data_IF_533463764485
#
_entry.id   IF_533463764485
#
_cell.length_a   1.000
_cell.length_b   1.000
_cell.length_c   1.000
_cell.angle_alpha   90.00
_cell.angle_beta   90.00
_cell.angle_gamma   90.00
#
_symmetry.space_group_name_H-M   'P 1'
#
loop_
_entity.id
_entity.type
_entity.pdbx_description
1 polymer ?
#
# COMPACT_ATOMS: atom_id res chain seq x y z
N UNK A 1 -12.21 -18.40 -3.81
CA UNK A 1 -11.09 -17.18 -4.01
C UNK A 1 -11.12 -16.20 -4.19
N UNK A 2 -12.69 -15.32 -4.66
CA UNK A 2 -12.71 -14.15 -4.74
C UNK A 2 -13.20 -13.30 -3.91
N UNK A 3 -13.83 -13.30 -2.61
CA UNK A 3 -14.34 -12.76 -1.68
C UNK A 3 -13.23 -12.16 -1.08
N UNK A 4 -13.01 -13.06 -0.25
CA UNK A 4 -11.56 -12.20 0.84
C UNK A 4 -10.55 -11.96 0.68
N UNK A 5 -10.14 -11.57 -1.07
CA UNK A 5 -9.05 -10.83 -1.52
C UNK A 5 -10.01 -9.57 -1.51
N UNK A 6 -11.23 -9.46 -1.92
CA UNK A 6 -11.53 -8.18 -2.23
C UNK A 6 -11.94 -7.27 -0.68
N UNK A 7 -12.16 -8.47 -0.01
CA UNK A 7 -12.53 -7.57 1.35
C UNK A 7 -10.57 -6.73 2.16
N UNK A 8 -10.14 -7.88 2.14
CA UNK A 8 -8.80 -7.28 2.26
C UNK A 8 -8.57 -6.21 1.93
N UNK A 9 -8.77 -5.83 0.23
CA UNK A 9 -8.46 -4.75 -0.68
C UNK A 9 -8.94 -3.65 0.00
N UNK A 10 -10.26 -3.91 0.51
CA UNK A 10 -11.45 -2.76 1.25
C UNK A 10 -10.94 -2.47 2.13
N UNK A 11 -10.58 -3.25 3.24
CA UNK A 11 -9.88 -2.61 4.27
C UNK A 11 -8.69 -1.58 4.59
N UNK A 12 -7.18 -2.23 3.60
CA UNK A 12 -6.73 -1.35 3.14
C UNK A 12 -6.96 -0.11 2.41
N UNK A 13 -7.73 -0.30 1.77
CA UNK A 13 -7.87 1.42 1.43
C UNK A 13 -8.44 2.24 2.16
N UNK A 14 -9.30 2.04 3.39
CA UNK A 14 -10.05 2.40 4.43
C UNK A 14 -8.84 2.86 5.20
N UNK A 15 -7.95 2.50 5.69
CA UNK A 15 -6.97 2.38 6.36
C UNK A 15 -6.03 3.56 6.14
N UNK A 16 -5.53 3.12 4.75
CA UNK A 16 -5.14 4.22 3.66
C UNK A 16 -5.27 5.59 3.92
N UNK A 17 -6.94 6.14 3.40
CA UNK A 17 -7.53 7.06 3.28
C UNK A 17 -7.22 7.78 5.06
N UNK A 18 -7.47 6.68 6.21
CA UNK A 18 -7.93 7.29 7.39
C UNK A 18 -6.56 7.85 7.63
N UNK A 19 -4.99 7.17 7.16
CA UNK A 19 -3.83 7.26 7.65
C UNK A 19 -3.41 8.85 6.69
N UNK A 20 -4.09 8.99 5.41
CA UNK A 20 -3.39 10.14 4.74
C UNK A 20 -4.28 11.16 5.58
N UNK A 21 -5.73 11.23 5.86
CA UNK A 21 -6.56 11.99 6.49
C UNK A 21 -5.78 12.89 7.77
N UNK A 22 -5.21 11.86 8.53
CA UNK A 22 -4.21 11.82 10.28
C UNK A 22 -3.01 13.10 9.54
N UNK A 23 -2.08 12.59 8.66
CA UNK A 23 -1.13 13.34 8.22
C UNK A 23 -1.77 15.03 7.90
N UNK A 24 -2.94 14.96 6.77
CA UNK A 24 -3.70 15.91 6.13
C UNK A 24 -4.25 17.38 7.54
N UNK A 25 -4.68 16.37 8.94
CA UNK A 25 -5.07 17.36 9.96
C UNK A 25 -3.35 17.99 10.78
N UNK A 26 -2.32 17.33 10.29
CA UNK A 26 -1.06 17.80 10.89
C UNK A 26 -0.64 17.58 12.50
N UNK A 27 -2.00 16.81 13.18
CA UNK A 27 -1.93 16.79 14.76
C UNK A 27 -0.81 15.39 14.75
N UNK A 28 -0.25 14.96 13.95
CA UNK A 28 0.44 13.92 14.26
C UNK A 28 1.63 14.10 13.59
N UNK A 29 2.85 13.45 14.09
CA UNK A 29 4.08 13.35 13.30
C UNK A 29 4.13 12.71 12.05
N UNK A 30 4.07 12.87 11.21
CA UNK A 30 4.32 13.00 9.88
C UNK A 30 5.49 11.81 9.48
N UNK A 31 6.63 11.89 9.81
CA UNK A 31 7.76 11.18 10.05
C UNK A 31 7.02 9.71 10.32
N UNK A 32 6.43 9.59 11.69
CA UNK A 32 5.94 8.31 12.01
C UNK A 32 4.98 8.28 11.09
N UNK A 33 3.58 8.25 10.94
CA UNK A 33 2.48 8.55 10.18
C UNK A 33 2.87 7.87 8.59
N UNK A 34 3.52 8.21 8.02
CA UNK A 34 3.91 8.11 6.21
C UNK A 34 4.68 6.90 6.01
N UNK A 35 5.31 6.57 6.87
CA UNK A 35 6.18 4.59 6.95
C UNK A 35 4.69 3.90 6.95
N UNK A 36 3.52 4.13 8.06
CA UNK A 36 2.45 2.98 7.99
C UNK A 36 2.20 3.22 6.77
N UNK A 37 1.44 4.48 6.29
CA UNK A 37 0.64 4.48 5.47
C UNK A 37 1.43 3.87 4.18
N UNK A 38 2.91 4.15 3.42
CA UNK A 38 3.43 3.48 2.66
C UNK A 38 3.84 1.68 2.88
N UNK A 39 3.57 1.31 3.88
CA UNK A 39 3.46 0.21 3.93
C UNK A 39 2.32 -0.68 3.48
N UNK A 40 0.96 -0.15 4.30
CA UNK A 40 -0.15 -0.12 3.80
C UNK A 40 -0.26 -0.38 2.27
N UNK A 41 0.01 0.99 1.96
CA UNK A 41 0.09 1.38 0.11
C UNK A 41 0.51 0.16 -0.70
N UNK A 42 1.96 -0.12 0.13
CA UNK A 42 2.76 -1.28 -0.71
C UNK A 42 1.78 -2.41 -0.77
N UNK A 43 1.36 -2.89 0.18
CA UNK A 43 0.10 -4.38 1.04
C UNK A 43 -0.87 -4.39 -0.09
N UNK A 44 -1.33 -3.20 -0.30
CA UNK A 44 -2.49 -2.74 -1.35
C UNK A 44 -2.19 -3.17 -2.62
N UNK A 45 -0.94 -2.84 -2.96
CA UNK A 45 -0.02 -2.98 -4.33
C UNK A 45 -0.21 -4.26 -4.65
N UNK A 46 0.42 -5.18 -4.05
CA UNK A 46 0.77 -6.69 -3.94
C UNK A 46 -1.03 -6.90 -4.14
N UNK A 47 -1.67 -7.01 -3.26
CA UNK A 47 -3.28 -7.78 -3.43
C UNK A 47 -3.66 -7.01 -5.00
N UNK A 48 -3.54 -5.75 -5.31
CA UNK A 48 -4.28 -5.33 -6.85
C UNK A 48 -3.06 -6.42 -7.96
N UNK A 49 -1.94 -5.95 -7.83
CA UNK A 49 -1.04 -7.24 -8.91
C UNK A 49 -1.82 -8.26 -8.61
N UNK A 50 -1.63 -8.99 -7.83
CA UNK A 50 -2.39 -10.26 -7.82
C UNK A 50 -3.68 -10.74 -8.32
N UNK A 51 -4.73 -9.37 -8.15
CA UNK A 51 -5.61 -9.60 -8.64
C UNK A 51 -5.84 -9.38 -10.24
N UNK A 52 -5.18 -8.55 -10.81
CA UNK A 52 -5.16 -8.05 -12.28
C UNK A 52 -4.08 -9.11 -13.33
N UNK A 53 -3.29 -9.70 -12.27
CA UNK A 53 -2.36 -10.87 -13.17
C UNK A 53 -3.54 -12.07 -13.49
N UNK A 54 -4.54 -12.13 -11.77
CA UNK A 54 -5.41 -13.60 -12.07
C UNK A 54 -6.57 -13.01 -13.26
N UNK A 55 -6.47 -11.65 -13.38
CA UNK A 55 -7.87 -11.32 -14.53
C UNK A 55 -7.15 -11.39 -16.21
N UNK A 56 -5.80 -11.82 -16.54
CA UNK A 56 -5.44 -11.45 -17.45
C UNK A 56 -4.64 -9.93 -17.96
N UNK A 57 -4.79 -9.42 -17.05
CA UNK A 57 -3.99 -8.10 -17.36
C UNK A 57 -2.56 -8.61 -16.36
N UNK A 58 -1.82 -9.23 -17.39
CA UNK A 58 -0.79 -9.74 -16.40
C UNK A 58 0.35 -8.89 -16.51
N UNK A 59 0.64 -7.81 -17.53
CA UNK A 59 1.31 -6.58 -17.24
C UNK A 59 1.10 -5.63 -16.18
N UNK A 60 0.18 -5.33 -15.97
CA UNK A 60 -0.87 -4.52 -14.72
C UNK A 60 -0.53 -5.06 -13.72
N UNK A 61 -0.58 -6.43 -13.67
CA UNK A 61 -0.33 -7.26 -12.39
C UNK A 61 1.26 -6.90 -12.00
N UNK A 62 2.11 -7.12 -12.93
CA UNK A 62 3.82 -7.30 -12.53
C UNK A 62 4.24 -5.82 -11.94
N UNK A 63 3.63 -4.76 -13.13
CA UNK A 63 3.81 -3.47 -12.94
C UNK A 63 3.55 -2.82 -11.21
N UNK A 64 2.17 -3.38 -10.86
CA UNK A 64 1.43 -3.29 -9.53
C UNK A 64 2.94 -4.12 -8.65
N UNK A 65 3.39 -4.96 -8.44
CA UNK A 65 4.38 -5.79 -7.95
C UNK A 65 5.58 -5.40 -7.29
N UNK A 66 5.80 -5.08 -8.09
CA UNK A 66 7.20 -3.75 -9.01
C UNK A 66 7.22 -2.77 -7.88
N UNK A 67 6.07 -1.97 -8.90
CA UNK A 67 5.87 -0.76 -7.35
C UNK A 67 5.63 -1.05 -5.96
N UNK A 68 5.53 -1.68 -5.22
CA UNK A 68 5.63 -2.00 -4.34
C UNK A 68 6.56 -2.88 -3.49
N UNK A 69 7.16 -3.49 -4.08
CA UNK A 69 8.66 -3.63 -3.86
C UNK A 69 9.79 -2.90 -3.88
N UNK A 70 9.16 -1.19 -4.40
CA UNK A 70 10.23 0.15 -4.51
C UNK A 70 9.52 0.43 -3.37
N UNK A 71 8.32 0.55 -3.02
CA UNK A 71 7.58 1.80 -2.03
C UNK A 71 8.23 0.83 -0.40
N UNK A 72 8.29 -1.00 -0.62
CA UNK A 72 8.70 -1.16 0.28
C UNK A 72 10.10 -0.56 0.75
N UNK A 73 11.52 -0.57 -0.41
CA UNK A 73 12.63 0.07 -0.67
C UNK A 73 12.50 1.72 0.35
N UNK A 74 11.87 2.40 -0.26
CA UNK A 74 11.47 3.57 0.42
C UNK A 74 11.00 3.68 1.74
N UNK A 75 10.44 2.81 2.46
CA UNK A 75 10.04 2.17 3.51
C UNK A 75 11.77 1.98 4.82
N UNK A 76 11.73 1.06 3.84
CA UNK A 76 13.05 1.01 4.87
C UNK A 76 13.98 1.78 5.13
N UNK A 77 14.00 2.66 3.72
CA UNK A 77 15.14 4.24 3.94
C UNK A 77 14.62 5.06 4.51
N UNK A 78 12.96 5.36 4.82
CA UNK A 78 12.76 6.34 6.02
C UNK A 78 13.03 5.43 7.39
N UNK A 79 12.36 4.68 7.83
CA UNK A 79 12.51 4.31 8.63
C UNK A 79 14.12 3.98 9.38
N UNK A 80 15.49 4.02 8.59
CA UNK A 80 16.23 3.30 9.05
C UNK A 80 17.36 4.59 9.11
N UNK A 81 17.08 5.53 8.45
CA UNK A 81 17.77 7.10 7.62
C UNK A 81 17.22 7.99 8.66
N UNK A 82 16.04 8.51 8.88
CA UNK A 82 15.48 9.69 9.02
C UNK A 82 15.40 9.70 11.10
#
# INVERSE_FOLDING_TARGET
>A
MKRNFSIVRFILGILIIILAISIFIGNIDSRIVMPYMLTCLGVFQIFNGLHFYKQGKKSDGILLILCSIFIFGVVIKISFFL
#
